data_IF_032794046348
#
_entry.id   IF_032794046348
#
_cell.length_a   1.000
_cell.length_b   1.000
_cell.length_c   1.000
_cell.angle_alpha   90.00
_cell.angle_beta   90.00
_cell.angle_gamma   90.00
#
_symmetry.space_group_name_H-M   'P 1'
#
loop_
_entity.id
_entity.type
_entity.pdbx_description
1 polymer ?
#
# COMPACT_ATOMS: atom_id res chain seq x y z
N UNK A 1 -12.43 11.66 -11.42
CA UNK A 1 -10.80 11.96 -12.40
C UNK A 1 -10.07 12.36 -11.26
N UNK A 2 -9.48 11.92 -10.33
CA UNK A 2 -8.74 12.45 -9.28
C UNK A 2 -7.47 11.47 -9.28
N UNK A 3 -7.87 10.08 -9.60
CA UNK A 3 -7.04 8.59 -10.11
C UNK A 3 -5.41 9.00 -10.83
N UNK A 4 -5.66 10.01 -11.52
CA UNK A 4 -3.63 10.21 -11.91
C UNK A 4 -3.14 10.99 -11.78
N UNK A 5 -3.82 12.16 -10.67
CA UNK A 5 -3.19 13.56 -10.51
C UNK A 5 -1.87 13.10 -9.93
N UNK A 6 -2.20 12.36 -8.40
CA UNK A 6 -0.81 11.94 -8.02
C UNK A 6 0.53 11.54 -8.74
N UNK A 7 -0.22 10.80 -9.80
CA UNK A 7 0.72 9.15 -10.75
C UNK A 7 1.77 9.81 -11.34
N UNK A 8 2.10 11.21 -11.13
CA UNK A 8 2.85 11.78 -11.81
C UNK A 8 4.26 12.75 -10.97
N UNK A 9 3.64 12.94 -9.94
CA UNK A 9 4.73 13.60 -8.90
C UNK A 9 5.51 12.73 -8.47
N UNK A 10 6.79 13.59 -7.87
CA UNK A 10 8.09 12.55 -7.89
C UNK A 10 7.70 11.75 -6.56
N UNK A 11 6.83 11.81 -5.96
CA UNK A 11 6.67 10.94 -4.85
C UNK A 11 5.81 9.57 -5.50
N UNK A 12 4.61 10.17 -5.95
CA UNK A 12 3.92 9.03 -6.77
C UNK A 12 4.82 8.18 -7.61
N UNK A 13 6.01 9.01 -8.51
CA UNK A 13 6.50 7.70 -9.64
C UNK A 13 7.57 6.83 -8.83
N UNK A 14 8.18 7.34 -7.50
CA UNK A 14 8.96 6.82 -6.41
C UNK A 14 8.17 5.10 -6.21
N UNK A 15 7.10 6.11 -5.73
CA UNK A 15 5.93 4.98 -4.96
C UNK A 15 5.44 3.41 -6.37
N UNK A 16 4.82 4.25 -7.66
CA UNK A 16 4.94 3.57 -8.36
C UNK A 16 6.27 2.42 -8.81
N UNK A 17 7.46 2.74 -8.56
CA UNK A 17 8.48 2.45 -9.33
C UNK A 17 8.50 1.17 -7.93
N UNK A 18 8.38 1.31 -6.91
CA UNK A 18 8.36 0.13 -5.75
C UNK A 18 6.79 -0.79 -6.28
N UNK A 19 5.95 -0.23 -6.53
CA UNK A 19 5.10 -1.12 -6.68
C UNK A 19 4.83 -1.95 -7.78
N UNK A 20 5.51 -1.51 -9.21
CA UNK A 20 5.96 -2.51 -9.93
C UNK A 20 6.96 -3.00 -9.58
N UNK A 21 7.82 -2.83 -8.97
CA UNK A 21 8.73 -4.15 -8.44
C UNK A 21 7.98 -5.26 -7.38
N UNK A 22 7.06 -5.23 -6.42
CA UNK A 22 6.60 -5.84 -5.99
C UNK A 22 5.70 -6.64 -6.80
N UNK A 23 5.29 -6.07 -7.98
CA UNK A 23 4.15 -6.84 -9.01
C UNK A 23 4.66 -7.56 -9.97
N UNK A 24 6.29 -7.07 -10.39
CA UNK A 24 6.96 -8.02 -10.57
C UNK A 24 7.92 -9.27 -10.09
N UNK A 25 7.34 -9.11 -8.61
CA UNK A 25 8.05 -10.21 -7.75
C UNK A 25 6.37 -10.88 -7.36
N UNK A 26 5.35 -10.83 -7.92
CA UNK A 26 4.07 -11.51 -7.76
C UNK A 26 3.47 -11.34 -6.75
N UNK A 27 4.00 -10.65 -5.61
CA UNK A 27 3.74 -10.01 -4.10
C UNK A 27 2.08 -9.32 -4.34
N UNK A 28 2.08 -8.45 -5.34
CA UNK A 28 1.20 -7.41 -5.53
C UNK A 28 0.01 -7.63 -6.66
N UNK A 29 -0.96 -7.93 -5.87
CA UNK A 29 -2.39 -8.41 -7.06
C UNK A 29 -2.74 -6.92 -7.42
N UNK A 30 -3.01 -5.90 -6.83
CA UNK A 30 -3.89 -4.50 -7.35
C UNK A 30 -3.44 -3.57 -6.17
N UNK A 31 -3.00 -2.16 -6.59
CA UNK A 31 -3.27 -0.88 -5.41
C UNK A 31 -3.81 0.10 -5.74
N UNK A 32 -4.23 0.91 -5.17
CA UNK A 32 -5.58 2.02 -5.69
C UNK A 32 -4.76 3.11 -4.86
N UNK A 33 -4.66 4.68 -4.91
CA UNK A 33 -4.67 5.75 -3.77
C UNK A 33 -5.96 6.56 -4.35
N UNK A 34 -6.83 7.08 -3.71
CA UNK A 34 -8.06 7.53 -3.71
C UNK A 34 -7.79 8.69 -2.69
N UNK A 35 -8.49 9.88 -2.29
CA UNK A 35 -8.61 10.62 -1.04
C UNK A 35 -7.53 10.53 -0.23
N UNK A 36 -6.38 10.59 0.05
CA UNK A 36 -5.14 10.11 0.61
C UNK A 36 -5.62 9.00 1.34
N UNK A 37 -6.30 7.79 0.83
CA UNK A 37 -6.34 6.62 1.00
C UNK A 37 -5.81 5.55 0.40
N UNK A 38 -4.43 4.88 0.54
CA UNK A 38 -4.12 3.57 0.27
C UNK A 38 -4.77 2.57 0.21
N UNK A 39 -4.80 1.61 -0.85
CA UNK A 39 -5.58 0.06 -0.60
C UNK A 39 -5.23 -0.64 -1.40
N UNK A 40 -3.71 -2.10 -1.19
CA UNK A 40 -3.38 -2.69 -1.38
C UNK A 40 -3.63 -4.44 -1.41
N UNK A 41 -3.78 -4.93 -2.22
CA UNK A 41 -4.31 -6.40 -2.27
C UNK A 41 -2.85 -7.21 -3.05
N UNK A 42 -2.70 -8.05 -1.84
CA UNK A 42 -1.21 -8.79 -1.86
C UNK A 42 -2.11 -10.15 -1.88
N UNK A 43 -1.02 -11.41 -2.69
CA UNK A 43 -1.44 -12.66 -1.83
C UNK A 43 -0.14 -13.53 -2.22
N UNK A 44 -0.31 -14.36 -1.22
CA UNK A 44 0.91 -15.00 -0.65
C UNK A 44 2.00 -14.58 0.11
N UNK A 45 1.25 -13.70 1.12
CA UNK A 45 2.00 -12.93 2.00
C UNK A 45 2.22 -13.83 3.57
N UNK A 46 3.80 -13.59 3.54
CA UNK A 46 4.29 -14.27 5.45
C UNK A 46 4.48 -12.96 6.09
N UNK A 47 3.56 -12.68 7.14
CA UNK A 47 4.02 -12.18 8.26
C UNK A 47 4.93 -11.92 8.70
N UNK A 48 5.74 -11.12 9.01
CA UNK A 48 7.34 -11.77 10.27
C UNK A 48 6.77 -10.56 11.52
N UNK A 49 6.75 -11.04 12.80
CA UNK A 49 6.40 -10.32 13.87
C UNK A 49 7.62 -11.06 14.95
N UNK A 50 8.44 -10.17 15.51
CA UNK A 50 9.57 -10.17 16.38
C UNK A 50 9.02 -10.95 17.59
N UNK A 51 7.72 -11.12 18.29
CA UNK A 51 7.19 -11.34 19.15
C UNK A 51 6.78 -12.91 19.24
N UNK A 52 6.13 -13.06 17.92
CA UNK A 52 5.12 -14.50 17.50
C UNK A 52 4.96 -14.36 16.10
N UNK A 53 6.17 -14.93 15.52
CA UNK A 53 6.06 -15.43 14.27
C UNK A 53 5.07 -16.05 13.66
N UNK A 54 4.30 -15.90 12.76
CA UNK A 54 3.09 -16.16 12.07
C UNK A 54 3.61 -17.14 11.03
N UNK A 55 3.64 -18.50 11.35
CA UNK A 55 4.08 -19.57 10.93
C UNK A 55 3.00 -19.92 9.15
N UNK A 56 3.44 -19.61 8.17
CA UNK A 56 2.97 -19.56 6.88
C UNK A 56 2.59 -18.23 6.36
N UNK A 57 2.20 -18.92 5.10
CA UNK A 57 1.93 -17.65 4.46
C UNK A 57 0.34 -17.55 4.28
N UNK A 58 -0.36 -16.17 4.11
CA UNK A 58 -1.47 -15.91 4.24
C UNK A 58 -2.12 -15.71 2.39
N UNK A 59 -2.89 -16.50 2.20
CA UNK A 59 -3.47 -16.56 0.76
C UNK A 59 -3.71 -14.86 0.32
N UNK A 60 -4.19 -14.45 0.65
CA UNK A 60 -4.47 -12.82 0.64
C UNK A 60 -4.91 -12.24 1.56
N UNK A 61 -4.01 -10.88 0.78
CA UNK A 61 -4.40 -9.61 2.56
C UNK A 61 -4.84 -8.31 1.75
N UNK A 62 -5.65 -7.81 2.14
CA UNK A 62 -5.82 -6.31 1.94
C UNK A 62 -5.71 -5.03 2.64
N UNK A 63 -4.93 -4.55 2.61
CA UNK A 63 -4.24 -3.29 3.36
C UNK A 63 -4.66 -1.76 2.87
N UNK A 64 -5.55 -1.70 3.92
CA UNK A 64 -6.17 0.11 3.86
C UNK A 64 -5.29 0.79 4.78
N UNK A 65 -4.76 1.84 4.27
CA UNK A 65 -3.96 2.92 5.09
C UNK A 65 -3.86 4.68 4.69
N UNK A 66 -4.53 4.87 5.67
CA UNK A 66 -5.24 6.62 5.29
C UNK A 66 -3.91 7.30 5.75
N UNK A 67 -3.73 8.77 5.02
CA UNK A 67 -2.56 9.20 5.49
C UNK A 67 -2.80 10.01 6.55
N UNK A 68 -1.82 10.26 7.77
CA UNK A 68 -2.25 10.14 9.23
C UNK A 68 -1.82 11.70 9.33
N UNK A 69 -1.68 12.59 8.48
CA UNK A 69 -0.83 13.56 8.03
C UNK A 69 -2.53 14.59 8.14
N UNK A 70 -3.97 13.96 7.76
CA UNK A 70 -5.31 14.32 7.61
C UNK A 70 -5.47 14.97 8.81
N UNK A 71 -5.35 13.98 9.66
CA UNK A 71 -5.70 14.41 11.06
C UNK A 71 -5.14 14.92 12.28
N UNK A 72 -3.87 15.77 11.70
CA UNK A 72 -3.27 16.50 11.92
C UNK A 72 -4.17 17.79 11.94
N UNK A 73 -4.58 18.15 10.95
CA UNK A 73 -5.75 19.52 9.86
C UNK A 73 -6.68 19.81 10.66
N UNK A 74 -7.49 18.58 11.59
CA UNK A 74 -8.74 18.61 12.00
C UNK A 74 -8.44 19.16 13.54
N UNK A 75 -7.58 19.04 14.47
CA UNK A 75 -7.47 19.81 15.39
C UNK A 75 -6.47 20.99 16.32
N UNK A 76 -6.47 21.74 14.63
CA UNK A 76 -6.27 23.49 14.51
C UNK A 76 -7.01 24.14 14.54
#
# INVERSE_FOLDING_TARGET
>A
MAYQLYRSTTLGIALRSTLDEYVEADKLKAYRFCDNVWTFVMENVEFRDVTQPIDGTIDRVKIVACDANAAKLVNT
#
